data_IF_693317714971
#
_entry.id   IF_693317714971
#
_cell.length_a   1.000
_cell.length_b   1.000
_cell.length_c   1.000
_cell.angle_alpha   90.00
_cell.angle_beta   90.00
_cell.angle_gamma   90.00
#
_symmetry.space_group_name_H-M   'P 1'
#
loop_
_entity.id
_entity.type
_entity.pdbx_description
1 polymer ?
#
# COMPACT_ATOMS: atom_id res chain seq x y z
N UNK A 1 25.04 -24.86 3.04
CA UNK A 1 24.75 -24.40 1.03
C UNK A 1 24.33 -25.96 0.83
N UNK A 2 22.91 -25.74 0.47
CA UNK A 2 22.12 -26.62 -0.27
C UNK A 2 21.44 -25.93 -1.53
N UNK A 3 22.07 -26.31 -2.24
CA UNK A 3 21.08 -26.08 -3.66
C UNK A 3 19.75 -26.79 -3.52
N UNK A 4 18.95 -25.30 -4.27
CA UNK A 4 17.86 -26.04 -4.14
C UNK A 4 17.87 -26.62 -5.56
N UNK A 5 17.62 -28.27 -5.90
CA UNK A 5 17.30 -29.15 -6.87
C UNK A 5 16.51 -28.12 -7.98
N UNK A 6 16.91 -28.91 -9.27
CA UNK A 6 15.74 -27.84 -10.13
C UNK A 6 14.97 -30.02 -10.64
N UNK A 7 13.69 -29.39 -10.44
CA UNK A 7 12.63 -30.55 -9.92
C UNK A 7 11.47 -30.26 -9.34
N UNK A 8 12.15 -29.72 -7.80
CA UNK A 8 10.59 -29.91 -6.89
C UNK A 8 9.54 -28.68 -7.31
N UNK A 9 7.97 -29.90 -6.51
CA UNK A 9 6.78 -29.44 -7.03
C UNK A 9 6.65 -27.99 -6.37
N UNK A 10 5.66 -27.47 -6.72
CA UNK A 10 5.06 -25.69 -6.14
C UNK A 10 4.76 -26.26 -4.52
N UNK A 11 4.63 -27.58 -4.18
CA UNK A 11 4.19 -28.19 -3.17
C UNK A 11 5.16 -28.38 -2.24
N UNK A 12 6.32 -28.79 -2.51
CA UNK A 12 7.40 -29.05 -1.63
C UNK A 12 8.55 -28.03 -1.70
N UNK A 13 8.49 -26.85 -2.33
CA UNK A 13 8.94 -25.66 -2.78
C UNK A 13 8.07 -24.84 -1.04
N UNK A 14 7.06 -24.98 -1.09
CA UNK A 14 6.36 -24.30 0.03
C UNK A 14 6.50 -25.04 1.36
N UNK A 15 6.28 -26.37 1.24
CA UNK A 15 6.78 -27.09 2.73
C UNK A 15 8.25 -26.82 2.96
N UNK A 16 9.33 -26.86 2.05
CA UNK A 16 10.48 -26.27 2.55
C UNK A 16 10.56 -24.90 3.31
N UNK A 17 9.87 -24.28 2.38
CA UNK A 17 10.29 -22.86 2.84
C UNK A 17 9.60 -22.24 4.50
N UNK A 18 7.89 -23.49 4.53
CA UNK A 18 7.66 -23.44 5.73
C UNK A 18 8.41 -23.56 6.84
N UNK A 19 9.08 -24.84 6.49
CA UNK A 19 10.23 -25.56 7.77
C UNK A 19 10.71 -24.40 7.98
N UNK A 20 11.36 -23.90 7.18
CA UNK A 20 12.84 -22.45 7.09
C UNK A 20 12.47 -21.26 7.51
N UNK A 21 11.11 -20.77 7.49
CA UNK A 21 10.87 -20.44 8.50
C UNK A 21 9.93 -20.39 9.61
N UNK A 22 9.52 -21.52 9.75
CA UNK A 22 8.75 -22.07 10.81
C UNK A 22 9.35 -22.00 11.94
N UNK A 23 9.09 -20.70 13.01
CA UNK A 23 10.39 -20.38 14.51
C UNK A 23 11.53 -19.34 14.25
N UNK A 24 11.96 -18.82 12.95
CA UNK A 24 12.31 -17.62 12.77
C UNK A 24 11.65 -16.88 12.92
N UNK A 25 12.61 -15.70 13.97
CA UNK A 25 12.07 -14.10 13.73
C UNK A 25 12.85 -13.42 13.06
N UNK A 26 12.85 -12.96 11.58
CA UNK A 26 13.30 -12.75 10.65
C UNK A 26 13.47 -11.19 11.12
N UNK A 27 12.52 -10.43 12.18
CA UNK A 27 12.89 -9.13 12.23
C UNK A 27 12.70 -8.66 11.12
N UNK A 28 11.95 -8.58 10.09
CA UNK A 28 11.59 -8.19 8.66
C UNK A 28 9.81 -7.26 8.62
N UNK A 29 10.06 -6.37 8.09
CA UNK A 29 8.93 -5.33 7.90
C UNK A 29 8.83 -6.01 5.97
N UNK A 30 7.79 -5.58 5.64
CA UNK A 30 6.97 -5.58 4.60
C UNK A 30 6.67 -3.83 4.40
N UNK A 31 7.08 -3.34 3.66
CA UNK A 31 6.54 -1.63 3.45
C UNK A 31 6.32 -1.46 1.56
N UNK A 32 5.06 -1.23 1.34
CA UNK A 32 4.36 -1.14 0.64
C UNK A 32 3.66 0.03 0.02
N UNK A 33 4.28 0.70 -1.08
CA UNK A 33 3.87 2.12 -1.57
C UNK A 33 2.75 2.54 -1.86
N UNK A 34 2.02 3.56 -1.60
CA UNK A 34 1.01 4.14 -1.65
C UNK A 34 1.20 4.10 -3.52
N UNK A 35 -0.34 4.39 -4.14
CA UNK A 35 -0.33 4.62 -5.74
C UNK A 35 -1.37 4.59 -6.21
N UNK A 36 -2.99 4.63 -5.97
CA UNK A 36 -3.77 3.69 -6.55
C UNK A 36 -3.48 2.77 -7.67
N UNK A 37 -3.89 3.15 -8.53
CA UNK A 37 -4.52 1.95 -9.71
C UNK A 37 -3.17 1.28 -9.84
N UNK A 38 -1.71 1.80 -9.44
CA UNK A 38 -0.34 1.26 -9.49
C UNK A 38 0.20 0.22 -8.13
N UNK A 39 -1.11 0.05 -7.66
CA UNK A 39 -0.99 -1.05 -6.36
C UNK A 39 -1.68 -2.33 -6.83
N UNK A 40 -1.98 -2.55 -7.68
CA UNK A 40 -1.86 -4.14 -8.53
C UNK A 40 -0.58 -4.12 -9.43
N UNK A 41 -0.06 -3.83 -9.25
CA UNK A 41 1.65 -4.41 -9.50
C UNK A 41 1.70 -5.20 -7.86
N UNK A 42 1.82 -4.04 -6.86
CA UNK A 42 1.91 -4.56 -5.42
C UNK A 42 1.37 -5.69 -5.09
N UNK A 43 0.04 -5.99 -6.00
CA UNK A 43 -0.97 -6.81 -5.56
C UNK A 43 -0.51 -8.38 -6.42
N UNK A 44 0.19 -7.93 -7.71
CA UNK A 44 0.73 -9.28 -8.30
C UNK A 44 2.09 -10.03 -7.46
N UNK A 45 2.46 -9.30 -6.44
CA UNK A 45 4.18 -9.24 -5.73
C UNK A 45 3.21 -10.20 -4.58
N UNK A 46 2.64 -9.60 -3.96
CA UNK A 46 1.58 -10.26 -2.51
C UNK A 46 1.45 -11.66 -3.31
N UNK A 47 0.48 -11.33 -4.29
CA UNK A 47 0.07 -12.99 -4.53
C UNK A 47 0.88 -13.83 -5.10
N UNK A 48 2.23 -13.79 -5.27
CA UNK A 48 3.22 -14.70 -5.26
C UNK A 48 3.86 -14.91 -4.04
N UNK A 49 3.97 -13.61 -3.11
CA UNK A 49 4.50 -14.45 -1.68
C UNK A 49 3.50 -15.27 -0.95
N UNK A 50 2.80 -15.16 -0.89
CA UNK A 50 1.17 -15.89 -0.75
C UNK A 50 1.00 -17.05 -1.16
N UNK A 51 1.16 -17.05 -2.76
CA UNK A 51 1.65 -18.59 -3.15
C UNK A 51 2.67 -19.46 -2.68
N UNK A 52 3.93 -18.25 -2.23
CA UNK A 52 5.03 -19.68 -1.73
C UNK A 52 4.88 -19.36 -0.12
N UNK A 53 3.76 -18.88 0.36
CA UNK A 53 3.79 -18.96 2.20
C UNK A 53 4.83 -18.14 2.69
N UNK A 54 4.76 -17.06 2.38
CA UNK A 54 5.97 -16.14 2.92
C UNK A 54 5.14 -15.14 3.56
N UNK A 55 5.77 -14.85 4.88
CA UNK A 55 5.03 -14.29 5.61
C UNK A 55 6.26 -13.06 6.58
N UNK A 56 5.91 -11.78 6.68
CA UNK A 56 6.16 -10.62 7.39
C UNK A 56 6.31 -10.65 8.70
N UNK A 57 7.18 -10.38 9.67
CA UNK A 57 6.76 -10.09 11.29
C UNK A 57 6.01 -8.84 11.54
N UNK A 58 5.99 -7.88 10.12
CA UNK A 58 5.15 -6.39 9.83
C UNK A 58 4.85 -5.82 8.95
N UNK A 59 3.97 -5.19 8.62
CA UNK A 59 3.22 -4.87 7.06
C UNK A 59 3.02 -3.49 7.14
N UNK A 60 3.88 -2.48 6.95
CA UNK A 60 3.61 -1.57 6.50
C UNK A 60 2.60 -0.93 5.01
N UNK A 61 1.64 -0.51 5.15
CA UNK A 61 0.63 -0.32 3.60
C UNK A 61 0.32 1.62 3.79
N UNK A 62 0.12 2.06 2.72
CA UNK A 62 -0.53 3.64 2.43
C UNK A 62 -1.03 3.56 1.18
N UNK A 63 -2.43 4.08 1.56
CA UNK A 63 -3.11 3.93 0.29
C UNK A 63 -3.74 2.61 0.06
N UNK A 64 -3.50 2.61 -1.59
CA UNK A 64 -3.22 1.08 -2.51
C UNK A 64 -2.51 0.38 -1.44
N UNK A 65 -1.20 0.52 -0.99
CA UNK A 65 -0.77 -0.55 0.30
C UNK A 65 -1.59 -0.95 1.06
N UNK A 66 -2.24 -0.11 1.75
CA UNK A 66 -3.60 -0.65 2.93
C UNK A 66 -3.88 -1.69 2.38
N UNK A 67 -5.07 -1.37 1.56
CA UNK A 67 -5.45 -1.94 0.67
C UNK A 67 -5.10 -3.63 0.46
N UNK A 68 -3.90 -3.46 -0.45
CA UNK A 68 -2.70 -4.46 -0.93
C UNK A 68 -2.65 -5.21 0.73
N UNK A 69 -2.45 -4.96 1.31
CA UNK A 69 -1.76 -5.31 2.59
C UNK A 69 -2.71 -6.17 3.34
N UNK A 70 -4.13 -5.54 3.77
CA UNK A 70 -5.27 -6.22 4.00
C UNK A 70 -5.31 -7.89 3.45
N UNK A 71 -5.81 -7.62 1.98
CA UNK A 71 -5.28 -8.86 1.40
C UNK A 71 -4.30 -9.87 1.70
N UNK A 72 -3.52 -9.26 1.90
CA UNK A 72 -2.21 -10.03 2.21
C UNK A 72 -2.47 -10.75 3.74
N UNK A 73 -2.91 -9.96 4.66
CA UNK A 73 -2.97 -10.57 6.02
C UNK A 73 -4.19 -11.34 6.37
N UNK A 74 -5.64 -11.61 5.21
CA UNK A 74 -6.45 -12.47 5.05
C UNK A 74 -6.01 -13.43 4.02
N UNK A 75 -4.67 -13.09 3.58
CA UNK A 75 -4.56 -14.74 2.96
C UNK A 75 -5.47 -15.10 1.30
N UNK A 76 -6.37 -14.05 1.09
CA UNK A 76 -6.99 -14.09 -0.04
C UNK A 76 -6.10 -13.38 -1.35
N UNK A 77 -5.88 -15.08 -2.00
CA UNK A 77 -4.77 -14.48 -3.53
C UNK A 77 -5.88 -13.89 -4.19
N UNK A 78 -5.51 -12.87 -5.44
CA UNK A 78 -6.34 -12.59 -6.32
C UNK A 78 -7.39 -11.85 -5.92
N UNK A 79 -7.47 -11.43 -4.89
CA UNK A 79 -8.69 -10.92 -4.03
C UNK A 79 -8.12 -9.14 -4.67
N UNK A 80 -7.30 -8.57 -4.61
CA UNK A 80 -6.63 -7.14 -4.82
C UNK A 80 -6.97 -7.02 -6.11
N UNK A 81 -6.37 -7.36 -6.97
CA UNK A 81 -6.52 -7.60 -8.19
C UNK A 81 -7.97 -7.85 -8.91
N UNK A 82 -9.29 -8.30 -8.27
CA UNK A 82 -10.75 -8.83 -8.50
C UNK A 82 -11.30 -7.00 -8.29
N UNK A 83 -10.82 -6.81 -6.98
CA UNK A 83 -11.67 -5.27 -6.46
C UNK A 83 -11.02 -4.05 -7.29
N UNK A 84 -9.64 -4.08 -7.71
CA UNK A 84 -8.67 -3.36 -8.80
C UNK A 84 -9.36 -3.18 -9.85
N UNK A 85 -9.75 -4.41 -10.86
CA UNK A 85 -10.24 -4.40 -12.19
C UNK A 85 -11.48 -4.15 -11.88
N UNK A 86 -12.09 -4.99 -11.17
CA UNK A 86 -13.79 -5.36 -11.56
C UNK A 86 -15.16 -3.99 -10.43
N UNK A 87 -14.41 -3.80 -9.35
CA UNK A 87 -14.96 -3.18 -8.31
C UNK A 87 -14.51 -1.96 -8.18
N UNK A 88 -13.63 -1.39 -8.82
CA UNK A 88 -13.05 0.53 -9.21
C UNK A 88 -14.30 1.29 -10.11
N UNK A 89 -14.86 -0.18 -10.92
CA UNK A 89 -15.75 0.83 -11.68
C UNK A 89 -17.23 0.63 -11.40
N UNK A 90 -17.50 -0.35 -10.20
CA UNK A 90 -19.17 -0.52 -9.78
C UNK A 90 -19.15 1.00 -8.95
N UNK A 91 -20.17 1.63 -9.65
CA UNK A 91 -20.77 2.57 -9.08
C UNK A 91 -21.05 2.87 -7.63
N UNK A 92 -21.71 1.44 -7.03
CA UNK A 92 -22.11 1.69 -5.71
C UNK A 92 -20.21 1.53 -4.51
N UNK A 93 -19.71 1.02 -5.44
CA UNK A 93 -18.05 1.59 -4.53
C UNK A 93 -17.75 2.72 -5.03
N UNK A 94 -17.49 3.44 -5.89
CA UNK A 94 -16.89 4.52 -6.71
C UNK A 94 -18.10 5.86 -7.16
N UNK A 95 -18.65 6.50 -6.54
CA UNK A 95 -19.73 7.28 -7.24
C UNK A 95 -19.34 8.46 -6.78
N UNK A 96 -19.64 9.80 -8.04
CA UNK A 96 -19.49 10.84 -8.45
C UNK A 96 -20.67 11.79 -7.78
N UNK A 97 -21.54 11.05 -7.24
CA UNK A 97 -22.99 11.45 -7.11
C UNK A 97 -23.16 11.33 -5.62
N UNK A 98 -21.88 10.37 -5.05
CA UNK A 98 -21.71 10.04 -3.01
C UNK A 98 -20.52 11.68 -3.16
N UNK A 99 -19.62 11.42 -3.66
CA UNK A 99 -18.92 12.73 -3.86
C UNK A 99 -19.45 14.08 -3.57
N UNK A 100 -20.65 14.36 -4.78
CA UNK A 100 -21.46 15.61 -4.13
C UNK A 100 -22.41 15.72 -2.82
N UNK A 101 -23.01 14.65 -2.27
CA UNK A 101 -23.79 14.85 -1.02
C UNK A 101 -22.85 14.26 -0.09
N UNK A 102 -21.95 13.39 0.14
CA UNK A 102 -21.36 12.97 1.41
C UNK A 102 -19.94 13.61 1.54
N UNK A 103 -19.22 14.34 0.17
CA UNK A 103 -18.02 14.69 -0.04
C UNK A 103 -16.95 13.59 0.39
N UNK A 104 -17.38 12.26 -0.07
CA UNK A 104 -16.41 11.16 -0.69
C UNK A 104 -16.80 10.41 -1.48
N UNK A 105 -15.88 9.96 -2.56
CA UNK A 105 -15.66 9.35 -4.06
C UNK A 105 -16.05 8.05 -3.19
N UNK A 106 -15.29 7.59 -2.66
CA UNK A 106 -15.49 6.08 -1.76
C UNK A 106 -16.42 5.56 -0.75
N UNK A 107 -17.16 4.38 -1.48
CA UNK A 107 -18.08 4.02 -0.29
C UNK A 107 -17.41 2.36 0.52
N UNK A 108 -16.77 2.88 1.31
CA UNK A 108 -16.49 2.44 2.63
C UNK A 108 -17.30 1.39 3.01
N UNK A 109 -18.33 1.35 3.40
CA UNK A 109 -19.53 0.55 3.83
C UNK A 109 -19.80 -0.38 2.89
N UNK A 110 -20.06 -0.16 1.31
CA UNK A 110 -19.87 -0.74 0.76
C UNK A 110 -19.09 -1.94 0.27
N UNK A 111 -17.76 -1.56 0.94
CA UNK A 111 -16.38 -2.13 0.63
C UNK A 111 -16.44 -2.95 1.66
N UNK A 112 -16.78 -3.10 3.23
CA UNK A 112 -16.60 -3.60 3.76
C UNK A 112 -17.79 -4.79 4.53
N UNK A 113 -18.94 -3.98 4.45
CA UNK A 113 -20.10 -4.95 4.50
C UNK A 113 -21.04 -5.59 3.32
N UNK A 114 -21.00 -5.05 2.30
CA UNK A 114 -21.91 -5.56 1.26
C UNK A 114 -20.36 -6.46 0.34
N UNK A 115 -19.49 -5.74 -0.15
CA UNK A 115 -18.55 -6.70 -1.05
C UNK A 115 -18.27 -7.31 -0.39
N UNK A 116 -17.96 -8.10 0.53
CA UNK A 116 -17.67 -9.59 0.91
C UNK A 116 -18.74 -10.63 1.15
N UNK A 117 -19.86 -10.26 0.58
CA UNK A 117 -20.94 -11.25 -0.03
C UNK A 117 -20.90 -11.77 -1.02
N UNK A 118 -19.81 -10.99 -2.01
CA UNK A 118 -20.04 -11.20 -3.49
C UNK A 118 -18.18 -11.30 -3.55
N UNK A 119 -17.82 -10.69 -2.78
CA UNK A 119 -16.02 -11.15 -3.19
C UNK A 119 -15.91 -11.40 -1.73
N UNK A 120 -15.57 -12.79 -1.51
CA UNK A 120 -15.11 -13.33 0.09
C UNK A 120 -14.23 -12.70 0.56
N UNK A 121 -13.91 -12.30 1.52
CA UNK A 121 -13.30 -12.02 3.12
C UNK A 121 -12.57 -13.16 3.54
N UNK A 122 -11.51 -13.11 3.85
CA UNK A 122 -11.28 -14.20 4.90
C UNK A 122 -10.87 -13.55 6.53
N UNK A 123 -12.01 -13.01 7.18
CA UNK A 123 -11.56 -12.23 8.38
C UNK A 123 -11.00 -12.90 9.47
N UNK A 124 -11.56 -14.07 9.64
CA UNK A 124 -11.21 -14.46 10.22
C UNK A 124 -9.36 -15.10 10.60
N UNK A 125 -9.26 -15.44 9.34
CA UNK A 125 -7.24 -14.91 9.02
C UNK A 125 -7.15 -13.67 9.24
N UNK A 126 -7.55 -12.94 8.56
CA UNK A 126 -7.41 -11.75 9.07
C UNK A 126 -6.74 -11.03 10.30
N UNK A 127 -7.94 -11.38 11.21
CA UNK A 127 -7.95 -11.64 12.86
C UNK A 127 -6.79 -11.85 13.65
N UNK A 128 -6.74 -13.14 12.94
CA UNK A 128 -5.57 -13.90 14.18
C UNK A 128 -4.22 -13.92 13.16
N UNK A 129 -4.37 -13.48 11.80
CA UNK A 129 -3.08 -13.11 11.46
C UNK A 129 -1.70 -12.73 12.85
N UNK A 130 -0.59 -13.08 12.73
CA UNK A 130 0.35 -12.85 13.38
C UNK A 130 1.09 -11.53 12.91
N UNK A 131 1.11 -11.24 11.79
CA UNK A 131 1.93 -9.88 11.09
C UNK A 131 1.06 -9.04 11.77
N UNK A 132 1.98 -8.01 12.41
CA UNK A 132 1.73 -6.73 13.14
C UNK A 132 1.12 -5.47 11.59
N UNK A 133 0.26 -5.17 11.74
CA UNK A 133 -0.19 -4.06 10.60
C UNK A 133 -0.17 -2.73 10.63
N UNK A 134 0.55 -1.66 10.04
CA UNK A 134 0.33 -0.87 10.44
C UNK A 134 0.13 -0.03 8.68
N UNK A 135 -1.18 1.10 9.02
CA UNK A 135 -1.79 1.69 8.44
C UNK A 135 -1.01 3.10 8.06
N UNK A 136 -0.47 3.61 7.22
CA UNK A 136 -0.17 5.12 7.12
C UNK A 136 -1.22 5.86 6.92
N UNK A 137 -1.52 7.19 7.61
CA UNK A 137 -2.47 8.29 7.42
C UNK A 137 -2.00 9.32 7.78
N UNK A 138 -2.38 10.86 7.00
CA UNK A 138 -2.06 11.76 7.68
C UNK A 138 -3.17 12.55 8.50
N UNK A 139 -3.11 13.08 9.75
CA UNK A 139 -3.43 13.68 10.69
C UNK A 139 -3.07 14.89 10.21
N UNK A 140 -5.13 15.60 9.77
CA UNK A 140 -5.32 17.34 9.69
C UNK A 140 -4.73 17.99 10.45
N UNK A 141 -4.89 17.85 11.81
CA UNK A 141 -4.65 18.50 13.01
C UNK A 141 -3.16 18.98 13.05
N UNK A 142 -2.13 18.30 12.47
CA UNK A 142 -0.70 18.83 12.35
C UNK A 142 -0.35 18.44 11.67
N UNK A 143 -0.94 17.99 10.10
CA UNK A 143 0.04 17.47 8.90
C UNK A 143 0.72 16.75 8.93
N UNK A 144 1.20 15.90 10.06
CA UNK A 144 1.99 14.92 9.86
C UNK A 144 1.07 12.98 9.79
N UNK A 145 2.66 12.44 9.24
CA UNK A 145 2.39 11.21 9.17
C UNK A 145 2.06 10.39 10.34
N UNK A 146 1.08 9.43 10.91
CA UNK A 146 0.73 8.08 11.59
C UNK A 146 0.84 6.99 10.90
N UNK A 147 1.48 5.83 11.59
CA UNK A 147 0.98 4.59 11.43
C UNK A 147 0.48 4.06 12.29
N UNK A 148 -1.09 3.63 11.88
CA UNK A 148 -2.01 3.18 12.82
C UNK A 148 -1.78 1.71 12.54
N UNK A 149 -1.76 1.43 14.23
CA UNK A 149 -1.40 -0.18 13.92
C UNK A 149 -3.04 -1.01 14.49
N UNK A 150 -3.07 -2.41 13.60
CA UNK A 150 -4.52 -3.55 13.80
C UNK A 150 -3.98 -4.17 15.39
N UNK A 151 -5.51 -3.44 15.87
CA UNK A 151 -5.36 -4.16 17.66
C UNK A 151 -4.98 -3.16 18.56
N UNK A 152 -4.58 -1.95 17.85
CA UNK A 152 -4.44 -0.76 19.03
C UNK A 152 -5.46 0.87 18.44
N UNK A 153 -6.35 0.49 17.36
CA UNK A 153 -7.37 1.28 16.86
C UNK A 153 -8.71 0.76 17.48
N UNK A 154 -9.57 1.65 17.89
CA UNK A 154 -10.61 1.33 17.73
C UNK A 154 -11.51 0.53 16.79
N UNK A 155 -11.48 0.73 15.58
CA UNK A 155 -12.04 0.24 14.41
C UNK A 155 -10.47 0.00 12.86
N UNK A 156 -10.16 -1.06 12.96
CA UNK A 156 -9.47 -1.28 11.56
C UNK A 156 -9.76 -0.80 10.82
N UNK A 157 -10.99 -0.95 9.97
CA UNK A 157 -11.65 -0.65 9.00
C UNK A 157 -11.58 1.01 8.90
N UNK A 158 -11.78 2.00 10.01
CA UNK A 158 -11.68 3.04 9.63
C UNK A 158 -10.59 3.67 9.34
N UNK A 159 -9.21 2.81 9.56
CA UNK A 159 -7.97 3.30 9.46
C UNK A 159 -7.55 2.85 8.35
N UNK A 160 -8.22 1.50 7.93
CA UNK A 160 -8.11 1.52 6.21
C UNK A 160 -8.51 2.36 5.02
N UNK A 161 -9.94 2.80 5.73
CA UNK A 161 -10.95 3.98 5.00
C UNK A 161 -10.26 5.06 4.55
N UNK A 162 -8.86 5.54 5.88
CA UNK A 162 -8.54 6.79 6.13
C UNK A 162 -7.28 6.82 5.14
N UNK A 163 -6.60 5.30 4.93
CA UNK A 163 -5.09 5.49 4.61
C UNK A 163 -5.68 5.80 3.37
N UNK A 164 -6.84 5.21 2.82
CA UNK A 164 -7.07 5.11 1.45
C UNK A 164 -7.96 6.20 0.54
N UNK A 165 -8.62 7.16 1.49
CA UNK A 165 -9.50 8.36 1.85
C UNK A 165 -8.44 10.06 0.94
N UNK A 166 -8.24 9.71 -0.08
CA UNK A 166 -7.11 10.53 -1.19
C UNK A 166 -7.94 11.77 -1.02
N UNK A 167 -7.03 12.59 -0.58
CA UNK A 167 -7.36 14.66 -0.42
C UNK A 167 -7.90 14.68 -1.99
N UNK A 168 -8.69 15.68 -1.83
CA UNK A 168 -9.39 16.37 -2.96
C UNK A 168 -10.98 15.32 -3.82
N UNK A 169 -10.94 13.93 -3.29
CA UNK A 169 -11.91 13.35 -3.85
C UNK A 169 -12.67 12.31 -2.32
N UNK A 170 -11.93 12.85 -1.03
CA UNK A 170 -12.50 12.48 -0.03
C UNK A 170 -12.40 13.80 0.88
N UNK A 171 -13.77 14.62 0.70
CA UNK A 171 -13.32 15.89 1.65
C UNK A 171 -13.75 15.78 3.27
N UNK A 172 -14.32 14.87 3.70
CA UNK A 172 -14.66 14.55 4.64
C UNK A 172 -13.72 13.50 5.46
N UNK A 173 -13.09 13.91 6.72
CA UNK A 173 -11.76 13.31 7.07
C UNK A 173 -12.50 12.20 8.08
N UNK A 174 -11.63 10.92 8.50
CA UNK A 174 -12.09 9.98 9.39
C UNK A 174 -11.54 10.34 10.62
N UNK A 175 -12.75 9.79 11.51
CA UNK A 175 -12.41 10.12 12.94
C UNK A 175 -11.89 8.98 13.87
N UNK A 176 -10.72 8.78 14.12
CA UNK A 176 -10.12 7.95 14.92
C UNK A 176 -9.55 8.40 15.79
N UNK A 177 -9.62 7.73 17.47
CA UNK A 177 -9.54 8.46 18.85
C UNK A 177 -9.96 9.90 18.68
N UNK A 178 -10.93 10.40 18.43
CA UNK A 178 -10.93 11.83 18.38
C UNK A 178 -10.47 13.02 17.43
N UNK A 179 -9.77 12.25 16.81
CA UNK A 179 -8.45 12.96 15.67
C UNK A 179 -9.15 13.00 14.14
N UNK A 180 -8.53 13.18 13.65
CA UNK A 180 -8.92 13.25 11.83
C UNK A 180 -7.84 12.89 10.97
N UNK A 181 -8.34 11.86 10.41
CA UNK A 181 -6.95 11.55 9.26
C UNK A 181 -7.70 11.37 8.06
N UNK A 182 -6.67 11.48 6.81
CA UNK A 182 -6.91 11.05 5.75
C UNK A 182 -5.74 10.14 5.33
N UNK A 183 -5.35 9.97 3.80
CA UNK A 183 -4.54 9.37 3.07
C UNK A 183 -3.28 9.69 3.52
N UNK A 184 -2.28 8.75 3.85
CA UNK A 184 -1.15 8.74 4.02
C UNK A 184 0.06 9.43 3.36
N UNK A 185 -0.47 9.75 1.85
CA UNK A 185 0.55 10.15 0.57
C UNK A 185 0.89 11.58 0.94
N UNK A 186 -0.05 12.07 1.39
CA UNK A 186 0.75 13.67 1.68
C UNK A 186 1.92 13.66 2.66
N UNK A 187 1.79 13.37 3.70
CA UNK A 187 3.15 13.15 4.58
C UNK A 187 3.62 11.59 4.59
N UNK A 188 3.51 11.05 4.41
CA UNK A 188 4.57 9.50 3.84
C UNK A 188 4.22 8.63 2.79
N UNK A 189 4.55 8.69 2.16
CA UNK A 189 4.24 7.81 0.66
C UNK A 189 4.49 6.47 0.28
N UNK A 190 5.78 6.13 1.66
CA UNK A 190 6.40 4.81 1.61
C UNK A 190 6.82 4.88 3.22
N UNK A 191 6.35 4.04 4.12
CA UNK A 191 6.39 4.18 5.53
C UNK A 191 7.86 3.46 5.71
N UNK A 192 8.98 3.16 5.24
CA UNK A 192 9.70 2.58 5.52
C UNK A 192 10.33 3.23 6.74
N UNK A 193 10.63 5.12 6.88
CA UNK A 193 11.37 5.44 7.98
C UNK A 193 10.78 4.99 9.12
N UNK A 194 9.52 4.69 9.43
CA UNK A 194 8.50 3.96 10.26
C UNK A 194 9.30 2.47 10.48
N UNK A 195 9.36 1.67 9.44
CA UNK A 195 9.87 0.34 10.23
C UNK A 195 10.68 0.20 10.28
N UNK A 196 11.85 0.89 10.15
CA UNK A 196 13.55 1.34 10.52
C UNK A 196 13.45 1.89 12.06
N UNK A 197 12.75 2.80 12.10
CA UNK A 197 12.18 3.20 13.79
C UNK A 197 11.69 2.40 14.36
N UNK A 198 11.43 1.61 13.77
CA UNK A 198 10.76 0.36 14.76
C UNK A 198 11.43 -1.03 15.18
N UNK A 199 12.82 -0.80 14.28
CA UNK A 199 14.18 -1.64 14.63
C UNK A 199 13.88 -2.90 13.50
N UNK A 200 13.12 -2.69 12.52
CA UNK A 200 12.82 -3.88 11.57
C UNK A 200 13.63 -3.92 10.10
N UNK A 201 14.29 -5.18 9.75
CA UNK A 201 15.00 -4.48 8.70
C UNK A 201 13.55 -4.73 7.37
N UNK A 202 14.46 -4.10 6.54
CA UNK A 202 12.97 -3.61 5.77
C UNK A 202 13.08 -3.96 4.25
N UNK A 203 12.20 -4.52 3.90
CA UNK A 203 11.40 -4.87 2.29
C UNK A 203 10.85 -4.07 2.30
N UNK A 204 10.84 -3.18 1.07
CA UNK A 204 9.93 -2.53 -0.01
C UNK A 204 9.65 -2.77 -1.22
N UNK A 205 8.46 -2.67 -1.42
CA UNK A 205 8.01 -2.97 -2.38
C UNK A 205 7.41 -1.77 -3.24
N UNK A 206 8.05 -0.89 -4.37
CA UNK A 206 7.80 0.27 -4.81
C UNK A 206 7.12 0.14 -6.36
N UNK A 207 6.46 1.48 -6.28
CA UNK A 207 5.53 1.25 -7.52
C UNK A 207 5.67 2.83 -8.71
N UNK A 208 6.99 2.63 -8.48
CA UNK A 208 8.18 3.34 -9.41
C UNK A 208 9.14 3.00 -9.42
N UNK A 209 9.66 3.34 -10.52
CA UNK A 209 11.00 2.67 -11.19
C UNK A 209 12.64 3.62 -10.42
N UNK A 210 13.80 2.77 -9.79
CA UNK A 210 14.24 3.36 -9.47
C UNK A 210 14.57 4.53 -9.81
N UNK A 211 14.84 5.95 -8.97
CA UNK A 211 15.67 7.28 -9.82
C UNK A 211 14.35 8.36 -10.45
N UNK A 212 12.69 7.63 -9.82
CA UNK A 212 11.81 8.53 -10.69
C UNK A 212 11.53 9.27 -9.57
N UNK A 213 11.71 10.74 -10.04
CA UNK A 213 11.12 12.08 -9.20
C UNK A 213 9.56 12.49 -10.40
N UNK A 214 9.48 12.93 -9.27
CA UNK A 214 8.01 14.30 -10.00
C UNK A 214 8.57 15.42 -10.63
N UNK A 215 8.20 16.02 -10.91
CA UNK A 215 8.48 17.51 -11.19
C UNK A 215 7.88 18.22 -10.21
N UNK A 216 8.44 19.34 -9.70
CA UNK A 216 8.46 19.95 -8.74
C UNK A 216 8.23 21.45 -9.55
N UNK A 217 7.93 22.14 -11.20
CA UNK A 217 7.46 22.77 -11.36
C UNK A 217 5.78 23.17 -11.20
N UNK A 218 5.47 23.76 -10.87
CA UNK A 218 4.29 23.88 -10.69
C UNK A 218 3.10 24.09 -12.02
N UNK A 219 2.66 22.92 -12.64
CA UNK A 219 1.44 23.21 -13.82
C UNK A 219 0.24 24.16 -13.14
N UNK A 220 -0.61 24.48 -14.04
CA UNK A 220 -1.60 25.07 -14.00
C UNK A 220 -2.52 24.18 -13.18
N UNK A 221 -2.62 23.02 -13.90
CA UNK A 221 -3.38 21.89 -12.48
C UNK A 221 -3.22 21.96 -11.64
N UNK A 222 -1.93 21.57 -11.30
CA UNK A 222 -1.41 21.46 -9.96
C UNK A 222 -1.42 22.53 -9.26
N UNK A 223 -1.70 24.01 -9.84
CA UNK A 223 -2.06 24.90 -8.86
C UNK A 223 -3.74 25.09 -8.78
N UNK A 224 -4.19 24.70 -9.36
CA UNK A 224 -5.70 24.87 -9.36
C UNK A 224 -6.10 23.35 -8.32
N UNK A 225 -5.45 22.12 -8.04
CA UNK A 225 -5.28 21.01 -7.07
C UNK A 225 -4.70 21.97 -5.74
N UNK A 226 -4.12 22.66 -5.76
CA UNK A 226 -3.40 23.63 -4.75
C UNK A 226 -4.38 24.49 -4.38
N UNK A 227 -5.09 24.90 -4.58
CA UNK A 227 -6.19 25.97 -4.44
C UNK A 227 -7.10 25.54 -4.12
N UNK A 228 -7.70 23.92 -5.12
CA UNK A 228 -8.81 23.03 -4.40
C UNK A 228 -8.82 22.74 -2.75
N UNK A 229 -7.30 22.51 -2.09
CA UNK A 229 -6.75 21.85 -0.92
C UNK A 229 -6.98 23.24 0.24
N UNK A 230 -6.77 24.18 -0.52
CA UNK A 230 -6.30 25.49 0.38
C UNK A 230 -8.25 26.08 1.03
N UNK A 231 -9.27 25.42 0.09
CA UNK A 231 -10.66 25.73 -0.02
C UNK A 231 -11.32 24.49 0.92
N UNK A 232 -10.49 23.29 0.66
CA UNK A 232 -11.67 22.21 1.20
C UNK A 232 -11.40 22.24 2.52
N UNK A 233 -10.06 22.08 2.71
CA UNK A 233 -9.23 21.75 4.14
C UNK A 233 -8.97 23.20 5.06
N UNK A 234 -9.66 24.25 4.77
CA UNK A 234 -9.26 25.58 5.31
C UNK A 234 -9.02 25.61 6.48
N UNK A 235 -9.36 24.76 7.48
CA UNK A 235 -9.56 24.70 8.87
C UNK A 235 -8.40 23.74 9.70
N UNK A 236 -7.70 23.31 8.30
CA UNK A 236 -6.62 22.47 9.00
C UNK A 236 -5.28 22.97 8.26
N UNK A 237 -4.72 24.16 8.25
CA UNK A 237 -3.95 24.62 7.71
C UNK A 237 -2.45 23.98 7.41
N UNK A 238 -2.12 22.94 8.51
CA UNK A 238 -0.96 21.94 8.75
C UNK A 238 -0.67 20.88 7.51
N UNK A 239 -2.40 20.56 7.47
CA UNK A 239 -2.80 19.12 7.13
C UNK A 239 -2.68 19.62 4.72
N UNK A 240 -3.44 21.23 4.75
CA UNK A 240 -3.06 21.50 3.72
C UNK A 240 -1.98 22.03 3.23
N UNK A 241 -0.82 22.59 4.43
CA UNK A 241 0.28 22.18 3.97
C UNK A 241 1.43 21.32 3.30
N UNK A 242 1.02 19.93 3.99
CA UNK A 242 1.24 18.70 3.68
C UNK A 242 0.92 17.82 1.70
N UNK A 243 -0.40 18.72 1.65
CA UNK A 243 -0.75 18.46 0.74
C UNK A 243 -0.11 19.11 -0.62
N UNK A 244 0.00 20.53 -0.70
CA UNK A 244 0.96 21.59 -1.34
C UNK A 244 2.21 20.88 -1.64
N UNK A 245 2.75 20.53 -0.35
CA UNK A 245 4.41 20.17 -0.43
C UNK A 245 4.38 18.53 -0.95
N UNK A 246 3.65 17.60 -0.96
CA UNK A 246 3.22 16.48 -1.15
C UNK A 246 4.45 15.59 -2.61
N UNK A 247 4.51 16.61 -3.19
CA UNK A 247 5.28 16.26 -4.41
C UNK A 247 6.78 15.85 -4.08
N UNK A 248 7.59 17.21 -3.03
CA UNK A 248 8.76 17.72 -2.66
C UNK A 248 8.90 16.35 -1.44
N UNK A 249 8.29 16.30 -0.85
CA UNK A 249 8.13 15.55 0.45
C UNK A 249 7.87 13.50 -0.38
N UNK A 250 7.42 13.60 -0.83
CA UNK A 250 7.67 12.55 -2.16
C UNK A 250 9.12 12.07 -2.82
N UNK A 251 9.72 12.95 -3.34
CA UNK A 251 11.23 13.02 -3.63
C UNK A 251 11.70 12.92 -2.74
N UNK A 252 11.85 13.73 -1.79
CA UNK A 252 12.76 13.48 -0.73
C UNK A 252 12.73 12.08 0.07
N UNK A 253 11.60 11.34 0.05
CA UNK A 253 11.44 9.92 0.52
C UNK A 253 11.94 9.26 -0.58
N UNK A 254 11.48 9.10 -2.16
CA UNK A 254 12.81 8.52 -3.01
C UNK A 254 14.11 8.87 -2.86
N UNK A 255 14.72 9.82 -2.47
CA UNK A 255 15.79 9.97 -2.91
C UNK A 255 16.94 9.20 -1.55
N UNK A 256 16.08 9.11 -0.29
CA UNK A 256 16.37 8.40 0.63
C UNK A 256 16.23 6.94 0.51
N UNK A 257 15.34 6.45 -0.23
CA UNK A 257 15.18 5.05 -0.15
C UNK A 257 16.21 4.25 -1.05
N UNK A 258 16.34 5.19 -2.10
CA UNK A 258 17.01 4.38 -3.40
C UNK A 258 18.31 4.86 -2.70
N UNK A 259 19.21 5.97 -1.81
CA UNK A 259 20.53 5.52 -0.57
C UNK A 259 20.41 4.42 -0.04
N UNK A 260 19.65 4.58 0.81
CA UNK A 260 19.27 3.35 2.16
C UNK A 260 19.50 2.10 1.12
N UNK A 261 18.85 1.64 -0.28
CA UNK A 261 18.82 0.38 -0.82
C UNK A 261 20.08 0.34 -1.76
N UNK A 262 20.73 1.26 -1.98
CA UNK A 262 22.25 1.38 -2.75
C UNK A 262 22.95 0.68 -1.32
N UNK A 263 22.91 1.92 -0.05
CA UNK A 263 23.93 1.15 1.14
C UNK A 263 23.71 -0.46 1.47
N UNK A 264 22.63 -1.13 1.06
CA UNK A 264 22.06 -2.06 1.49
C UNK A 264 21.16 -2.08 2.76
N UNK A 265 21.08 -1.13 3.36
CA UNK A 265 20.48 -1.06 4.53
C UNK A 265 18.87 -1.23 4.33
N UNK A 266 18.24 -1.41 2.98
CA UNK A 266 16.83 -2.25 3.01
C UNK A 266 17.01 -2.52 1.77
N UNK A 267 15.95 -3.56 1.47
CA UNK A 267 15.70 -4.26 0.01
C UNK A 267 14.53 -3.76 -0.63
N UNK A 268 14.74 -3.08 -1.86
CA UNK A 268 13.84 -2.49 -2.67
C UNK A 268 13.64 -3.37 -3.72
N UNK A 269 11.87 -3.48 -3.87
CA UNK A 269 12.15 -4.33 -5.09
C UNK A 269 10.95 -3.04 -6.12
N UNK A 270 11.69 -2.59 -7.34
CA UNK A 270 11.44 -1.53 -8.08
C UNK A 270 10.68 -2.29 -8.93
N UNK A 271 9.46 -1.92 -9.75
CA UNK A 271 9.41 -2.13 -10.67
C UNK A 271 10.35 -2.07 -12.02
N UNK A 272 10.49 -3.62 -12.98
CA UNK A 272 11.23 -3.38 -13.74
C UNK A 272 11.08 -3.11 -15.21
N UNK A 273 10.04 -2.60 -15.02
CA UNK A 273 9.85 -1.44 -16.55
C UNK A 273 8.32 -0.52 -15.85
N UNK A 274 8.63 0.46 -16.57
CA UNK A 274 7.74 2.16 -15.79
C UNK A 274 6.08 1.20 -15.88
N UNK A 275 5.30 1.45 -15.09
CA UNK A 275 3.98 0.76 -14.50
C UNK A 275 3.65 1.94 -15.72
N UNK A 276 3.12 2.02 -16.70
CA UNK A 276 2.55 3.18 -17.76
C UNK A 276 0.89 2.91 -17.57
N UNK A 277 0.17 2.86 -15.94
CA UNK A 277 -1.33 3.18 -15.76
C UNK A 277 -1.25 4.25 -14.78
N UNK A 278 -2.34 4.87 -14.91
CA UNK A 278 -2.54 6.19 -14.41
C UNK A 278 -3.01 5.85 -12.84
N UNK A 279 -3.24 6.96 -12.08
CA UNK A 279 -3.66 6.75 -10.46
C UNK A 279 -5.05 6.10 -10.75
N UNK A 280 -6.40 6.28 -11.71
CA UNK A 280 -6.98 5.93 -11.87
C UNK A 280 -7.57 4.83 -13.10
N UNK A 281 -6.96 4.05 -13.62
CA UNK A 281 -6.50 3.56 -14.46
C UNK A 281 -8.02 2.52 -15.10
N UNK A 282 -8.32 2.15 -16.10
CA UNK A 282 -9.62 1.47 -16.22
C UNK A 282 -9.90 0.76 -17.43
N UNK A 283 -8.46 0.79 -17.92
CA UNK A 283 -7.95 -0.41 -19.03
C UNK A 283 -7.72 -1.74 -18.37
N UNK A 284 -8.46 -2.90 -18.56
CA UNK A 284 -8.38 -3.78 -17.82
C UNK A 284 -6.69 -4.59 -18.60
N UNK A 285 -6.86 -4.77 -19.81
CA UNK A 285 -5.68 -5.21 -20.79
C UNK A 285 -4.20 -5.02 -19.49
N UNK A 286 -4.26 -3.29 -19.62
CA UNK A 286 -3.32 -2.57 -18.90
C UNK A 286 -2.91 -3.08 -17.12
N UNK A 287 -4.22 -2.69 -16.66
CA UNK A 287 -4.27 -3.46 -15.24
C UNK A 287 -3.39 -5.40 -15.12
N UNK A 288 -4.32 -5.91 -16.08
CA UNK A 288 -3.82 -7.13 -16.45
C UNK A 288 -2.43 -7.48 -16.60
N UNK A 289 -1.47 -6.50 -17.32
CA UNK A 289 -0.25 -6.27 -17.75
C UNK A 289 0.85 -6.19 -16.29
N UNK A 290 0.21 -5.30 -15.71
CA UNK A 290 0.62 -4.63 -14.50
C UNK A 290 0.99 -5.52 -13.19
N UNK A 291 -0.27 -6.25 -13.34
CA UNK A 291 -0.51 -7.14 -12.21
C UNK A 291 0.17 -8.46 -12.33
N UNK A 292 0.71 -9.02 -13.65
CA UNK A 292 1.56 -9.92 -13.84
C UNK A 292 2.59 -9.43 -13.88
N UNK A 293 3.46 -8.26 -15.01
CA UNK A 293 4.78 -7.66 -13.59
C UNK A 293 5.40 -8.01 -12.68
N UNK A 294 3.91 -7.23 -11.64
CA UNK A 294 4.57 -7.75 -10.43
C UNK A 294 5.04 -8.91 -9.70
N UNK A 295 3.87 -9.97 -10.55
CA UNK A 295 4.30 -11.59 -10.16
C UNK A 295 5.54 -11.96 -10.84
N UNK A 296 6.37 -11.10 -11.67
CA UNK A 296 7.22 -12.28 -12.33
C UNK A 296 8.56 -11.20 -11.52
N UNK A 297 8.12 -10.08 -11.04
CA UNK A 297 9.26 -9.26 -10.85
C UNK A 297 9.27 -9.78 -9.33
N UNK A 298 8.68 -9.92 -8.28
CA UNK A 298 8.59 -10.77 -7.45
C UNK A 298 9.49 -12.15 -6.74
N UNK A 299 9.23 -13.08 -8.35
CA UNK A 299 9.66 -14.14 -8.77
C UNK A 299 10.98 -14.43 -8.65
N UNK A 300 11.15 -13.03 -9.31
CA UNK A 300 13.00 -12.98 -10.10
C UNK A 300 13.56 -12.37 -8.56
N UNK A 301 12.95 -11.57 -8.07
CA UNK A 301 13.05 -10.58 -6.45
C UNK A 301 13.74 -11.69 -5.58
N UNK A 302 12.76 -12.94 -5.18
CA UNK A 302 12.39 -13.90 -4.14
C UNK A 302 14.05 -14.32 -4.02
N UNK A 303 14.94 -14.90 -4.52
CA UNK A 303 16.32 -15.13 -4.55
C UNK A 303 17.20 -14.20 -3.29
N UNK A 304 16.89 -13.36 -3.66
CA UNK A 304 17.85 -12.08 -2.80
C UNK A 304 16.79 -11.50 -1.91
N UNK A 305 15.53 -12.00 -1.64
CA UNK A 305 14.97 -11.99 -0.35
C UNK A 305 14.60 -12.87 0.32
N UNK A 306 15.12 -13.89 -0.14
CA UNK A 306 15.39 -15.44 1.18
C UNK A 306 16.85 -14.90 1.65
N UNK A 307 17.96 -14.34 0.78
CA UNK A 307 18.99 -14.27 0.83
C UNK A 307 19.36 -13.15 2.00
N UNK A 308 18.61 -12.00 1.73
CA UNK A 308 18.28 -10.50 2.90
C UNK A 308 18.06 -11.07 4.33
N UNK A 309 16.80 -12.24 4.54
CA UNK A 309 16.23 -12.55 5.39
C UNK A 309 17.32 -13.35 6.44
N UNK A 310 18.25 -13.84 5.58
CA UNK A 310 19.53 -14.28 6.47
C UNK A 310 19.79 -13.29 7.60
#
# INVERSE_FOLDING_TARGET
>A
MGFLRFGETLKERRFLFRCYTAGMNLNCALVMQGGGTRGIYTAGALDYLMEQGITFDAVYGTSAGALCGTDYLSGDIGRTKILMTKYMMDLKFVSFTRLLFTGNLFNFDYLFDELPKKLPFNFEQFDKSPMRFFLGVTCLDDGKAYFLEKGKVPDIWDAIAASSSLPGIAKTPIMIDGKPYLDGGPSCSIGFRFALKDGYKTFVIATRPKGYRKELVKSASTKRKDAGYKRTYKKYPDFVNACVNWDKTYNEEMDEMDALHDEGKILVMYPSKPLNVAVAERNLKKLEEVYQLGKKDMEKMLPELLSYLK
#
